data_IF_474623978354
#
_entry.id   IF_474623978354
#
_cell.length_a   1.000
_cell.length_b   1.000
_cell.length_c   1.000
_cell.angle_alpha   90.00
_cell.angle_beta   90.00
_cell.angle_gamma   90.00
#
_symmetry.space_group_name_H-M   'P 1'
#
loop_
_entity.id
_entity.type
_entity.pdbx_description
1 polymer ?
#
# COMPACT_ATOMS: atom_id res chain seq x y z
N UNK A 1 -25.01 11.72 -1.37
CA UNK A 1 -23.65 10.86 -1.55
C UNK A 1 -23.04 10.11 -0.08
N UNK A 2 -22.81 9.04 0.06
CA UNK A 2 -22.26 8.84 1.24
C UNK A 2 -20.83 8.97 1.84
N UNK A 3 -20.56 9.68 3.01
CA UNK A 3 -19.60 10.23 3.29
C UNK A 3 -18.11 9.14 2.73
N UNK A 4 -17.91 8.33 2.63
CA UNK A 4 -17.23 6.88 2.42
C UNK A 4 -16.69 7.43 1.02
N UNK A 5 -17.71 7.44 0.14
CA UNK A 5 -18.06 7.58 -1.55
C UNK A 5 -16.52 9.05 -1.26
N UNK A 6 -17.22 9.97 -1.02
CA UNK A 6 -16.42 11.19 -0.96
C UNK A 6 -14.65 10.93 -0.37
N UNK A 7 -14.67 10.35 0.90
CA UNK A 7 -13.41 10.24 0.74
C UNK A 7 -12.70 9.08 0.03
N UNK A 8 -13.20 8.01 -0.66
CA UNK A 8 -12.51 7.31 -1.86
C UNK A 8 -12.15 8.20 -3.17
N UNK A 9 -12.56 9.37 -3.77
CA UNK A 9 -12.80 9.81 -4.68
C UNK A 9 -11.56 10.86 -4.11
N UNK A 10 -11.37 11.91 -2.65
CA UNK A 10 -10.28 12.77 -2.41
C UNK A 10 -9.33 11.89 -2.39
N UNK A 11 -9.63 10.60 -1.91
CA UNK A 11 -8.47 9.56 -1.92
C UNK A 11 -7.51 9.74 -3.25
N UNK A 12 -8.42 8.76 -4.19
CA UNK A 12 -8.03 8.95 -5.69
C UNK A 12 -7.28 10.13 -6.08
N UNK A 13 -8.07 11.24 -5.99
CA UNK A 13 -7.52 12.60 -6.41
C UNK A 13 -5.83 12.76 -5.87
N UNK A 14 -5.90 12.92 -4.61
CA UNK A 14 -4.72 13.27 -3.81
C UNK A 14 -3.78 12.25 -4.10
N UNK A 15 -4.42 11.19 -4.52
CA UNK A 15 -2.70 9.89 -4.96
C UNK A 15 -2.20 10.01 -5.55
N UNK A 16 -3.35 10.78 -7.01
CA UNK A 16 -2.42 10.79 -8.21
C UNK A 16 -2.42 12.44 -8.14
N UNK A 17 -2.56 13.34 -7.43
CA UNK A 17 -1.23 14.25 -7.39
C UNK A 17 -0.12 14.50 -6.57
N UNK A 18 -0.19 13.53 -6.02
CA UNK A 18 1.26 13.22 -5.54
C UNK A 18 1.77 12.46 -5.88
N UNK A 19 1.45 11.50 -6.74
CA UNK A 19 2.48 10.71 -7.58
C UNK A 19 2.71 11.24 -8.94
N UNK A 20 2.22 12.22 -9.41
CA UNK A 20 2.46 13.09 -10.84
C UNK A 20 3.56 14.03 -9.93
N UNK A 21 2.98 15.29 -8.62
CA UNK A 21 4.16 15.47 -8.18
C UNK A 21 6.06 15.01 -8.10
N UNK A 22 5.60 13.67 -7.18
CA UNK A 22 7.26 12.74 -6.98
C UNK A 22 7.58 13.05 -8.46
N UNK A 23 6.73 12.19 -9.49
CA UNK A 23 7.22 11.43 -10.87
C UNK A 23 8.00 13.06 -11.36
N UNK A 24 6.89 13.81 -11.84
CA UNK A 24 8.15 15.13 -12.15
C UNK A 24 9.32 15.90 -11.44
N UNK A 25 9.63 15.47 -10.33
CA UNK A 25 10.61 15.88 -9.02
C UNK A 25 11.87 15.27 -9.61
N UNK A 26 11.48 13.94 -10.26
CA UNK A 26 12.81 13.08 -10.44
C UNK A 26 13.56 13.29 -11.24
N UNK A 27 13.47 13.93 -12.46
CA UNK A 27 14.62 14.44 -13.15
C UNK A 27 15.63 15.37 -12.51
N UNK A 28 14.84 16.59 -11.69
CA UNK A 28 15.63 17.51 -11.21
C UNK A 28 16.96 16.88 -10.24
N UNK A 29 16.12 15.65 -9.47
CA UNK A 29 17.22 14.84 -8.66
C UNK A 29 18.22 13.79 -9.38
N UNK A 30 17.26 13.53 -10.37
CA UNK A 30 18.91 12.89 -11.65
C UNK A 30 19.59 13.84 -12.01
N UNK A 31 19.45 14.86 -12.36
CA UNK A 31 20.38 15.96 -12.95
C UNK A 31 21.45 16.37 -11.81
N UNK A 32 21.00 16.42 -10.39
CA UNK A 32 21.56 16.65 -9.33
C UNK A 32 23.10 15.89 -9.30
N UNK A 33 22.38 14.40 -9.30
CA UNK A 33 23.62 13.22 -9.19
C UNK A 33 24.39 13.04 -10.78
N UNK A 34 24.30 13.94 -11.18
CA UNK A 34 25.48 13.70 -12.38
C UNK A 34 26.53 14.31 -12.20
N UNK A 35 27.32 13.37 -12.52
CA UNK A 35 29.10 13.43 -12.48
C UNK A 35 29.29 14.54 -13.54
N UNK A 36 30.28 15.51 -13.24
CA UNK A 36 30.98 16.15 -13.63
C UNK A 36 32.17 15.09 -14.80
N UNK A 37 31.98 15.32 -16.07
CA UNK A 37 32.83 15.19 -17.12
C UNK A 37 33.91 16.23 -18.09
N UNK A 38 34.78 16.46 -17.75
CA UNK A 38 35.46 17.19 -18.64
C UNK A 38 35.91 16.58 -20.12
N UNK A 39 35.95 15.37 -19.88
CA UNK A 39 36.12 14.50 -21.76
C UNK A 39 34.88 14.92 -22.64
N UNK A 40 33.50 14.87 -22.28
CA UNK A 40 32.20 15.22 -22.53
C UNK A 40 32.37 16.35 -22.93
N UNK A 41 32.83 17.27 -22.31
CA UNK A 41 32.57 18.88 -22.66
C UNK A 41 33.94 19.29 -23.42
N UNK A 42 35.21 18.47 -23.80
CA UNK A 42 35.99 18.65 -24.18
C UNK A 42 36.34 18.36 -25.80
N UNK A 43 35.42 17.32 -26.24
CA UNK A 43 35.88 15.81 -27.12
C UNK A 43 34.08 15.88 -28.38
N UNK A 44 34.52 16.66 -29.15
CA UNK A 44 33.57 17.08 -30.20
C UNK A 44 33.22 15.83 -30.91
N UNK A 45 33.63 14.56 -30.42
CA UNK A 45 32.82 13.37 -31.44
C UNK A 45 32.20 12.53 -30.34
N UNK A 46 32.23 13.15 -29.05
CA UNK A 46 31.00 12.09 -27.85
C UNK A 46 29.47 12.23 -28.13
N UNK A 47 29.23 10.79 -28.45
CA UNK A 47 28.09 10.19 -28.97
C UNK A 47 27.22 10.10 -28.37
N UNK A 48 27.52 10.30 -27.16
CA UNK A 48 26.67 10.15 -25.58
C UNK A 48 25.14 11.42 -25.25
N UNK A 49 24.42 10.52 -25.09
CA UNK A 49 23.39 12.02 -25.00
C UNK A 49 23.16 11.87 -23.29
N UNK A 50 23.81 13.29 -22.99
CA UNK A 50 24.22 13.43 -21.81
C UNK A 50 23.40 14.16 -20.98
N UNK A 51 21.85 14.44 -21.64
CA UNK A 51 20.86 14.43 -20.79
C UNK A 51 19.77 13.33 -20.47
N UNK A 52 19.87 11.97 -20.79
CA UNK A 52 19.40 10.75 -20.58
C UNK A 52 20.29 10.28 -19.56
N UNK A 53 19.55 9.49 -18.56
CA UNK A 53 20.69 9.35 -17.42
C UNK A 53 19.95 7.02 -17.91
N UNK A 54 18.70 6.76 -18.64
CA UNK A 54 18.90 5.84 -18.41
C UNK A 54 19.46 5.02 -19.90
N UNK A 55 20.61 5.80 -20.58
CA UNK A 55 20.82 5.22 -21.85
C UNK A 55 22.58 4.09 -21.50
N UNK A 56 22.72 2.94 -22.19
CA UNK A 56 23.84 2.34 -21.85
C UNK A 56 24.95 3.35 -21.85
N UNK A 57 25.75 2.97 -20.61
CA UNK A 57 27.26 3.92 -20.86
C UNK A 57 28.76 2.44 -21.30
N UNK A 58 29.26 3.15 -22.03
CA UNK A 58 30.86 1.84 -21.86
C UNK A 58 31.42 2.01 -20.39
N UNK A 59 31.86 1.28 -19.85
CA UNK A 59 32.74 0.82 -18.88
C UNK A 59 33.92 2.15 -18.13
N UNK A 60 34.66 2.35 -19.30
CA UNK A 60 35.16 3.22 -19.01
C UNK A 60 35.00 5.03 -18.35
N UNK A 61 33.38 5.22 -19.35
CA UNK A 61 32.35 5.98 -19.30
C UNK A 61 32.19 6.53 -17.59
N UNK A 62 32.83 8.15 -17.42
CA UNK A 62 32.20 8.22 -16.33
C UNK A 62 30.87 8.59 -15.72
N UNK A 63 29.90 8.48 -16.98
CA UNK A 63 28.62 8.42 -16.28
C UNK A 63 27.98 7.17 -16.33
N UNK A 64 28.38 6.36 -16.56
CA UNK A 64 28.42 5.00 -15.70
C UNK A 64 28.16 5.22 -14.13
N UNK A 65 29.16 6.28 -13.45
CA UNK A 65 28.60 6.77 -11.96
C UNK A 65 27.55 7.61 -11.99
N UNK A 66 26.76 8.10 -12.65
CA UNK A 66 25.77 8.29 -12.86
C UNK A 66 24.49 7.48 -12.16
N UNK A 67 24.46 6.37 -13.06
CA UNK A 67 23.55 5.32 -12.80
C UNK A 67 23.46 4.48 -11.02
N UNK A 68 24.82 4.56 -10.74
CA UNK A 68 25.49 4.31 -9.27
C UNK A 68 24.92 5.04 -8.86
N UNK A 69 24.52 6.55 -8.98
CA UNK A 69 24.18 7.36 -8.13
C UNK A 69 22.83 7.71 -7.47
N UNK A 70 22.09 7.40 -8.86
CA UNK A 70 21.13 7.19 -8.94
C UNK A 70 20.27 6.12 -8.57
N UNK A 71 20.36 5.10 -8.46
CA UNK A 71 20.00 3.77 -7.68
C UNK A 71 20.88 3.73 -6.39
N UNK A 72 21.87 4.60 -5.96
CA UNK A 72 22.11 4.69 -4.74
C UNK A 72 21.35 5.23 -3.49
N UNK A 73 20.65 6.72 -4.25
CA UNK A 73 19.65 7.56 -3.88
C UNK A 73 18.26 6.92 -3.88
N UNK A 74 17.96 6.48 -4.72
CA UNK A 74 16.48 5.48 -4.54
C UNK A 74 16.54 4.51 -3.77
N UNK A 75 17.57 3.46 -3.48
CA UNK A 75 17.27 2.23 -3.10
C UNK A 75 17.87 2.33 -1.54
N UNK A 76 18.56 3.46 -1.51
CA UNK A 76 19.31 3.81 -0.31
C UNK A 76 19.02 4.65 0.98
N UNK A 77 18.66 6.08 0.00
CA UNK A 77 18.47 7.03 0.48
C UNK A 77 16.96 8.00 1.10
N UNK A 78 16.48 7.55 -0.21
CA UNK A 78 14.77 7.72 -0.22
C UNK A 78 13.99 6.31 0.58
N UNK A 79 14.25 5.06 0.01
CA UNK A 79 13.98 3.68 0.71
C UNK A 79 14.06 3.68 2.13
N UNK A 80 15.42 4.51 3.14
CA UNK A 80 15.61 4.44 4.27
C UNK A 80 14.44 5.53 5.05
N UNK A 81 13.88 6.79 4.50
CA UNK A 81 13.29 7.50 4.61
C UNK A 81 11.66 7.11 5.03
N UNK A 82 11.53 6.04 3.82
CA UNK A 82 10.05 5.65 3.48
C UNK A 82 9.95 4.61 4.92
N UNK A 83 11.04 3.91 4.96
CA UNK A 83 11.24 2.77 5.67
C UNK A 83 10.69 3.59 7.55
N UNK A 84 11.56 4.39 7.81
CA UNK A 84 11.50 5.14 8.79
C UNK A 84 9.96 5.92 9.01
N UNK A 85 9.55 6.56 8.32
CA UNK A 85 7.97 7.07 7.69
C UNK A 85 7.19 5.63 8.35
N UNK A 86 7.06 4.78 7.45
CA UNK A 86 6.45 3.56 7.88
C UNK A 86 5.94 2.98 9.76
N UNK A 87 7.52 3.17 10.10
CA UNK A 87 7.82 2.62 11.46
C UNK A 87 6.95 3.56 12.27
N UNK A 88 7.15 4.76 11.98
CA UNK A 88 6.68 5.71 12.88
C UNK A 88 5.04 5.67 13.12
N UNK A 89 4.78 5.40 11.80
CA UNK A 89 2.81 5.04 11.94
C UNK A 89 2.81 3.85 12.03
N UNK A 90 3.30 2.66 12.06
CA UNK A 90 3.05 1.52 13.11
C UNK A 90 3.49 1.71 14.36
N UNK A 91 4.16 2.83 15.09
CA UNK A 91 4.73 2.87 16.25
C UNK A 91 3.03 3.44 16.91
N UNK A 92 2.87 4.83 16.31
CA UNK A 92 1.76 5.78 16.54
C UNK A 92 0.76 4.66 16.74
N UNK A 93 0.34 3.56 15.89
CA UNK A 93 -0.99 2.60 16.40
C UNK A 93 -0.85 2.47 17.50
N UNK A 94 0.26 1.89 18.04
CA UNK A 94 -0.10 1.24 19.82
C UNK A 94 -0.66 2.20 20.71
N UNK A 95 -1.06 3.53 20.59
CA UNK A 95 -1.75 4.46 20.88
C UNK A 95 -3.33 4.15 21.39
N UNK A 96 -3.39 3.08 19.98
CA UNK A 96 -4.84 3.08 19.29
C UNK A 96 -5.41 1.80 19.77
N UNK A 97 -6.67 1.38 20.10
CA UNK A 97 -7.00 0.37 20.80
C UNK A 97 -8.67 -0.10 19.45
N UNK A 98 -8.76 -1.54 19.75
CA UNK A 98 -9.74 -1.78 18.74
C UNK A 98 -10.78 -1.90 19.97
N UNK A 99 -12.31 -0.85 19.52
CA UNK A 99 -13.15 -0.56 20.36
C UNK A 99 -14.38 -1.53 20.40
N UNK A 100 -13.79 -2.64 19.74
CA UNK A 100 -15.31 -3.50 19.75
C UNK A 100 -16.26 -3.10 18.50
N UNK A 101 -16.37 -2.61 17.65
CA UNK A 101 -17.08 -1.79 16.51
C UNK A 101 -17.50 -3.62 15.77
N UNK A 102 -16.97 -4.44 15.94
CA UNK A 102 -17.45 -5.61 15.09
C UNK A 102 -17.68 -5.85 13.86
N UNK A 103 -17.36 -4.69 12.98
CA UNK A 103 -17.56 -4.15 11.39
C UNK A 103 -16.49 -5.04 10.74
N UNK A 104 -15.23 -5.38 11.29
CA UNK A 104 -14.43 -6.06 10.78
C UNK A 104 -14.14 -7.57 11.35
N UNK A 105 -14.97 -8.15 12.10
CA UNK A 105 -15.16 -9.28 12.32
C UNK A 105 -16.65 -9.77 11.54
N UNK A 106 -17.92 -8.92 11.18
CA UNK A 106 -18.33 -9.57 10.89
C UNK A 106 -18.34 -9.19 8.96
N UNK A 107 -17.52 -8.13 9.01
CA UNK A 107 -17.64 -7.80 7.62
C UNK A 107 -15.63 -7.65 6.65
N UNK A 108 -14.97 -8.71 6.93
CA UNK A 108 -13.99 -9.16 6.08
C UNK A 108 -14.06 -9.12 4.54
N UNK A 109 -12.85 -8.67 4.00
CA UNK A 109 -13.00 -8.95 2.47
C UNK A 109 -11.46 -8.97 2.35
N UNK A 110 -11.23 -9.81 1.19
CA UNK A 110 -10.26 -10.18 0.56
C UNK A 110 -10.40 -10.31 -1.08
N UNK A 111 -9.03 -10.16 -1.62
CA UNK A 111 -8.50 -10.32 -3.08
C UNK A 111 -8.89 -12.01 -3.49
N UNK A 112 -8.46 -12.99 -2.82
CA UNK A 112 -8.61 -14.50 -2.68
C UNK A 112 -9.93 -14.84 -2.36
N UNK A 113 -9.96 -15.57 -3.14
CA UNK A 113 -11.34 -17.06 -2.48
C UNK A 113 -10.99 -17.47 -1.51
N UNK A 114 -11.79 -18.53 -1.04
CA UNK A 114 -11.51 -19.02 0.45
C UNK A 114 -10.86 -20.20 -0.14
N UNK A 115 -10.99 -20.89 -1.47
CA UNK A 115 -10.21 -22.46 -1.67
C UNK A 115 -8.56 -21.58 -1.91
N UNK A 116 -8.32 -20.68 -2.45
CA UNK A 116 -7.13 -20.18 -2.95
C UNK A 116 -6.58 -19.82 -1.19
N UNK A 117 -7.29 -18.92 -0.02
CA UNK A 117 -6.79 -18.82 1.05
C UNK A 117 -6.68 -20.31 1.65
N UNK A 118 -6.82 -20.97 1.53
CA UNK A 118 -6.85 -22.37 1.87
C UNK A 118 -5.41 -23.14 1.30
N UNK A 119 -5.52 -23.38 0.06
CA UNK A 119 -3.76 -23.76 -0.59
C UNK A 119 -2.95 -22.99 0.10
N UNK A 120 -2.90 -21.28 -0.19
CA UNK A 120 -1.96 -20.51 0.64
C UNK A 120 -1.34 -20.58 2.05
N UNK A 121 -2.68 -21.37 2.62
CA UNK A 121 -2.29 -21.54 3.84
C UNK A 121 -1.84 -22.71 4.24
N UNK A 122 -1.47 -23.83 3.19
CA UNK A 122 -1.10 -25.10 3.13
C UNK A 122 0.26 -24.87 2.78
N UNK A 123 0.38 -23.98 2.15
CA UNK A 123 1.78 -23.90 1.41
C UNK A 123 2.78 -22.66 2.11
N UNK A 124 2.28 -22.20 3.65
CA UNK A 124 2.79 -21.82 4.50
C UNK A 124 2.67 -20.02 4.95
N UNK A 125 1.59 -19.85 3.93
CA UNK A 125 1.34 -18.24 4.15
C UNK A 125 0.64 -17.87 5.82
N UNK A 126 1.29 -17.55 6.51
CA UNK A 126 1.18 -17.42 7.85
C UNK A 126 -0.30 -16.47 8.27
N UNK A 127 -0.63 -15.30 7.09
CA UNK A 127 -1.72 -14.58 7.28
C UNK A 127 -3.33 -15.33 7.18
N UNK A 128 -2.74 -16.53 5.50
CA UNK A 128 -4.14 -17.35 5.06
C UNK A 128 -4.29 -18.66 6.11
N UNK A 129 -3.32 -18.58 6.97
CA UNK A 129 -3.71 -19.68 7.84
C UNK A 129 -4.63 -19.21 9.18
N UNK A 130 -3.94 -17.93 9.66
CA UNK A 130 -4.81 -17.44 10.74
C UNK A 130 -6.13 -16.93 10.11
N UNK A 131 -6.54 -16.47 8.87
CA UNK A 131 -7.45 -16.08 8.11
C UNK A 131 -8.37 -17.75 7.73
N UNK A 132 -8.44 -18.32 7.79
CA UNK A 132 -9.19 -19.76 7.24
C UNK A 132 -9.61 -19.80 8.45
N UNK A 133 -8.43 -19.92 9.45
CA UNK A 133 -9.05 -20.69 10.88
C UNK A 133 -9.63 -19.62 11.71
N UNK A 134 -10.27 -18.74 11.59
CA UNK A 134 -11.45 -17.61 12.10
C UNK A 134 -12.54 -17.43 11.03
N UNK A 135 -11.95 -16.87 10.15
CA UNK A 135 -13.23 -16.27 8.82
C UNK A 135 -13.49 -17.46 8.04
N UNK A 136 -15.16 -17.64 7.68
CA UNK A 136 -15.74 -18.23 6.86
C UNK A 136 -16.43 -17.55 5.71
N UNK A 137 -16.27 -17.93 4.45
CA UNK A 137 -16.91 -17.01 3.44
C UNK A 137 -18.43 -16.80 3.34
N UNK A 138 -19.36 -16.16 3.59
CA UNK A 138 -20.60 -15.86 3.36
C UNK A 138 -21.14 -16.61 1.82
N UNK A 139 -22.23 -16.91 2.15
CA UNK A 139 -22.47 -18.14 0.87
C UNK A 139 -23.04 -17.14 -0.49
N UNK A 140 -23.35 -15.69 -0.47
CA UNK A 140 -23.48 -14.65 -1.43
C UNK A 140 -23.21 -13.63 -1.04
N UNK A 141 -22.91 -13.10 -2.41
CA UNK A 141 -23.21 -11.44 -2.04
C UNK A 141 -24.21 -10.80 -1.31
N UNK A 142 -25.75 -11.08 -1.43
CA UNK A 142 -26.40 -10.43 -0.62
C UNK A 142 -26.67 -10.54 0.45
N UNK A 143 -26.03 -11.41 1.11
CA UNK A 143 -25.80 -11.83 2.89
C UNK A 143 -25.14 -10.76 3.37
N UNK A 144 -23.84 -11.08 2.39
CA UNK A 144 -22.54 -9.99 2.90
C UNK A 144 -23.18 -8.33 3.24
N UNK A 145 -24.08 -8.11 1.80
CA UNK A 145 -24.69 -6.84 1.64
C UNK A 145 -25.67 -6.60 3.22
N UNK A 146 -25.99 -7.59 3.61
CA UNK A 146 -26.94 -7.53 4.66
C UNK A 146 -26.34 -7.37 5.94
N UNK A 147 -25.13 -7.74 6.21
CA UNK A 147 -24.12 -7.29 7.61
C UNK A 147 -23.23 -6.00 7.17
N UNK A 148 -23.30 -5.29 5.65
CA UNK A 148 -22.65 -4.36 5.83
C UNK A 148 -23.41 -3.50 4.51
N UNK A 149 -24.50 -2.86 4.49
CA UNK A 149 -25.22 -2.39 3.55
C UNK A 149 -24.18 -0.96 2.48
N UNK A 150 -23.88 0.02 3.74
CA UNK A 150 -23.41 1.11 3.33
C UNK A 150 -21.94 0.92 2.99
N UNK A 151 -20.81 -0.25 3.38
CA UNK A 151 -19.89 -0.53 2.76
C UNK A 151 -19.31 -1.09 1.51
N UNK A 152 -21.01 -2.50 1.56
CA UNK A 152 -20.93 -2.98 0.29
C UNK A 152 -21.49 -1.73 -1.17
N UNK A 153 -22.45 -0.73 -0.80
CA UNK A 153 -22.85 0.02 -1.97
C UNK A 153 -21.60 0.67 -2.06
N UNK A 154 -20.60 1.05 -0.96
CA UNK A 154 -19.81 2.12 -1.33
C UNK A 154 -18.62 1.12 -2.54
N UNK A 155 -18.59 0.02 -2.23
CA UNK A 155 -17.53 -1.15 -2.81
C UNK A 155 -18.50 -0.79 -4.60
N UNK A 156 -19.47 -1.05 -4.65
CA UNK A 156 -20.33 -1.18 -5.81
C UNK A 156 -19.65 0.13 -6.40
N UNK A 157 -20.00 1.37 -6.11
CA UNK A 157 -19.88 2.35 -6.54
C UNK A 157 -18.37 2.82 -7.08
N UNK A 158 -17.32 2.39 -6.49
CA UNK A 158 -15.74 2.57 -6.17
C UNK A 158 -14.62 1.62 -7.00
N UNK A 159 -15.56 0.54 -6.71
CA UNK A 159 -14.65 -0.93 -7.48
C UNK A 159 -14.93 -1.34 -8.45
N UNK A 160 -14.18 -1.03 -9.67
CA UNK A 160 -14.15 -1.33 -11.08
C UNK A 160 -14.71 -3.25 -11.01
N UNK A 161 -14.14 -3.44 -9.92
CA UNK A 161 -14.16 -5.02 -10.30
C UNK A 161 -14.21 -5.58 -9.00
N UNK A 162 -15.52 -5.54 -8.30
CA UNK A 162 -16.42 -5.72 -7.25
C UNK A 162 -16.33 -7.33 -7.20
N UNK A 163 -16.59 -7.91 -8.41
CA UNK A 163 -16.73 -9.29 -8.65
C UNK A 163 -15.69 -10.04 -8.37
N UNK A 164 -14.43 -9.21 -8.23
CA UNK A 164 -12.81 -10.12 -7.80
C UNK A 164 -12.80 -9.62 -6.19
N UNK A 165 -13.80 -9.05 -5.41
CA UNK A 165 -14.03 -9.38 -4.22
C UNK A 165 -14.24 -10.01 -3.28
N UNK A 166 -13.80 -11.18 -2.16
CA UNK A 166 -14.46 -11.82 -1.51
C UNK A 166 -15.30 -11.48 -0.13
N UNK A 167 -16.04 -11.88 0.67
CA UNK A 167 -16.58 -11.38 1.67
C UNK A 167 -16.56 -12.85 2.94
N UNK A 168 -16.46 -12.07 4.35
CA UNK A 168 -16.18 -13.08 5.15
C UNK A 168 -16.36 -12.78 6.43
N UNK A 169 -17.21 -13.72 7.37
CA UNK A 169 -17.59 -13.32 8.45
C UNK A 169 -16.50 -13.99 9.75
N UNK A 170 -16.50 -13.65 10.89
CA UNK A 170 -15.75 -14.09 11.97
C UNK A 170 -16.72 -15.50 12.80
N UNK A 171 -16.33 -16.59 12.45
CA UNK A 171 -16.68 -17.08 13.54
C UNK A 171 -17.12 -17.48 14.96
N UNK A 172 -16.29 -16.55 15.65
CA UNK A 172 -15.85 -16.02 17.20
C UNK A 172 -16.59 -15.38 17.07
N UNK A 173 -18.07 -14.74 16.36
CA UNK A 173 -18.88 -14.00 16.48
C UNK A 173 -20.02 -14.33 17.77
N UNK A 174 -20.15 -14.14 19.12
CA UNK A 174 -21.46 -14.13 20.31
C UNK A 174 -22.89 -13.79 19.49
N UNK A 175 -23.88 -14.23 20.37
CA UNK A 175 -25.10 -13.99 19.80
C UNK A 175 -25.36 -12.39 19.90
N UNK A 176 -24.48 -11.90 21.11
CA UNK A 176 -24.47 -10.31 20.99
C UNK A 176 -23.81 -9.94 19.58
N UNK A 177 -23.04 -10.57 18.59
CA UNK A 177 -22.63 -10.07 17.89
C UNK A 177 -20.87 -9.76 18.00
N UNK A 178 -20.34 -9.71 19.52
CA UNK A 178 -19.28 -9.64 20.18
C UNK A 178 -18.40 -10.38 19.77
N UNK A 179 -16.72 -10.66 19.80
CA UNK A 179 -15.84 -11.65 19.48
C UNK A 179 -15.89 -12.48 21.34
N UNK A 180 -16.12 -13.29 20.99
CA UNK A 180 -15.89 -14.81 22.28
C UNK A 180 -15.01 -14.49 22.62
N UNK A 181 -14.22 -13.98 22.41
CA UNK A 181 -12.92 -14.19 22.51
C UNK A 181 -11.25 -13.47 22.77
N UNK A 182 -11.90 -12.09 22.94
CA UNK A 182 -11.06 -10.97 22.45
C UNK A 182 -9.81 -10.82 22.82
N UNK A 183 -9.79 -11.38 24.22
CA UNK A 183 -8.35 -11.11 24.97
C UNK A 183 -7.77 -12.52 24.15
N UNK A 184 -7.63 -13.37 23.66
CA UNK A 184 -7.06 -14.16 23.06
C UNK A 184 -7.04 -14.24 21.76
N UNK A 185 -7.65 -13.13 20.89
CA UNK A 185 -7.81 -12.73 19.59
C UNK A 185 -6.77 -13.04 18.83
N UNK A 186 -6.66 -13.31 17.75
CA UNK A 186 -5.24 -14.35 16.97
C UNK A 186 -4.41 -12.67 16.44
N UNK A 187 -2.98 -12.97 15.91
CA UNK A 187 -2.16 -12.22 15.81
C UNK A 187 -3.09 -11.04 14.57
N UNK A 188 -3.92 -11.77 13.56
CA UNK A 188 -3.91 -11.05 12.21
C UNK A 188 -5.49 -10.04 12.65
N UNK A 189 -5.84 -10.31 13.77
CA UNK A 189 -7.07 -9.20 14.58
C UNK A 189 -6.51 -8.23 15.59
N UNK A 190 -5.06 -8.31 15.71
CA UNK A 190 -4.90 -7.49 16.53
C UNK A 190 -3.45 -6.49 15.63
N UNK A 191 -3.06 -7.20 14.47
CA UNK A 191 -2.49 -6.88 13.44
C UNK A 191 -3.25 -5.43 13.04
N UNK A 192 -5.15 -5.96 12.97
CA UNK A 192 -5.48 -5.04 11.94
C UNK A 192 -5.67 -3.86 12.55
N UNK A 193 -6.36 -2.39 11.99
CA UNK A 193 -5.43 -2.57 10.42
C UNK A 193 -4.03 -2.15 10.53
N UNK A 194 -3.72 -2.88 8.93
CA UNK A 194 -2.42 -3.26 8.59
C UNK A 194 -1.76 -2.09 8.11
N UNK A 195 -2.46 -1.22 7.61
CA UNK A 195 -1.85 0.17 7.30
C UNK A 195 -2.87 1.08 7.25
N UNK A 196 -2.88 2.08 6.97
CA UNK A 196 -3.78 3.88 7.38
C UNK A 196 -5.08 3.80 5.54
N UNK A 197 -4.16 3.06 4.95
CA UNK A 197 -5.34 3.01 3.60
C UNK A 197 -6.06 2.17 3.37
N UNK A 198 -6.20 1.08 4.46
CA UNK A 198 -7.38 0.68 5.15
C UNK A 198 -8.64 1.22 5.04
N UNK A 199 -9.74 0.85 4.48
CA UNK A 199 -11.08 1.63 4.71
C UNK A 199 -11.67 1.34 5.61
N UNK A 200 -11.92 2.44 6.50
CA UNK A 200 -12.31 1.99 8.29
C UNK A 200 -13.77 2.76 8.31
N UNK A 201 -14.42 1.91 8.88
CA UNK A 201 -16.19 2.52 9.59
C UNK A 201 -15.82 3.75 10.32
N UNK A 202 -16.41 4.74 10.59
CA UNK A 202 -16.49 6.08 11.62
C UNK A 202 -16.04 5.55 12.59
N UNK A 203 -17.05 4.27 12.76
CA UNK A 203 -17.33 3.78 14.62
C UNK A 203 -15.86 3.03 14.95
N UNK A 204 -14.66 2.86 13.91
CA UNK A 204 -13.84 2.20 14.30
C UNK A 204 -12.50 2.90 15.06
N UNK A 205 -11.99 2.09 16.41
CA UNK A 205 -11.11 2.50 17.40
C UNK A 205 -9.80 3.28 16.51
N UNK A 206 -9.59 2.96 15.52
CA UNK A 206 -8.13 3.20 14.38
C UNK A 206 -8.77 4.07 13.75
N UNK A 207 -9.72 4.88 13.55
CA UNK A 207 -10.25 5.64 12.70
C UNK A 207 -9.17 6.97 12.63
N UNK A 208 -9.10 7.76 13.72
CA UNK A 208 -8.26 8.75 13.80
C UNK A 208 -6.81 8.14 13.82
N UNK A 209 -6.41 7.48 14.17
CA UNK A 209 -5.05 6.63 13.73
C UNK A 209 -4.94 7.23 11.96
N UNK A 210 -5.56 6.41 11.04
CA UNK A 210 -5.85 6.29 9.56
C UNK A 210 -5.79 7.87 9.45
N UNK A 211 -6.68 8.45 9.95
CA UNK A 211 -6.89 9.94 9.96
C UNK A 211 -5.64 10.57 9.28
N UNK A 212 -5.12 10.67 10.55
CA UNK A 212 -3.62 11.20 10.87
C UNK A 212 -2.61 10.89 10.00
N UNK A 213 -2.39 9.34 9.77
CA UNK A 213 -1.14 9.26 9.10
C UNK A 213 -1.52 8.79 7.47
N UNK A 214 -2.57 9.25 7.12
CA UNK A 214 -3.63 9.03 5.59
C UNK A 214 -2.47 9.45 4.25
N UNK A 215 -1.86 10.88 4.95
CA UNK A 215 -1.16 11.60 3.85
C UNK A 215 0.32 10.68 3.94
N UNK A 216 0.67 10.60 4.75
CA UNK A 216 1.60 10.02 4.99
C UNK A 216 2.22 8.72 4.35
N UNK A 217 1.24 8.04 4.44
CA UNK A 217 1.14 6.63 4.18
C UNK A 217 0.79 6.61 2.44
N UNK A 218 -0.25 7.29 1.82
CA UNK A 218 -0.47 7.95 0.62
C UNK A 218 1.29 8.44 -0.37
N UNK A 219 2.07 9.54 0.31
CA UNK A 219 3.07 9.54 -0.01
C UNK A 219 4.52 8.55 0.24
N UNK A 220 3.98 7.71 1.01
CA UNK A 220 5.05 6.57 1.10
C UNK A 220 4.78 5.20 -0.32
N UNK A 221 3.55 5.00 -0.43
CA UNK A 221 2.89 4.46 -1.32
C UNK A 221 3.30 4.75 -2.94
N UNK A 222 3.37 5.97 -3.54
CA UNK A 222 3.46 6.79 -4.31
C UNK A 222 4.96 6.62 -4.45
N UNK A 223 5.55 6.86 -3.40
CA UNK A 223 7.01 7.08 -3.78
C UNK A 223 7.62 5.81 -3.93
N UNK A 224 7.35 4.64 -3.36
CA UNK A 224 7.82 3.15 -3.40
C UNK A 224 7.58 2.68 -4.76
N UNK A 225 6.78 3.16 -5.20
CA UNK A 225 5.90 3.07 -6.75
C UNK A 225 7.00 3.65 -7.82
N UNK A 226 7.45 4.70 -7.68
CA UNK A 226 8.31 5.45 -8.46
C UNK A 226 9.91 4.94 -8.27
N UNK A 227 9.77 4.91 -7.44
CA UNK A 227 11.45 3.57 -6.94
C UNK A 227 11.43 2.33 -8.10
N UNK A 228 10.35 1.97 -7.47
CA UNK A 228 10.45 0.87 -8.66
C UNK A 228 10.25 1.00 -9.93
N UNK A 229 9.74 1.50 -10.05
CA UNK A 229 9.68 2.05 -11.94
C UNK A 229 11.06 2.62 -12.14
N UNK A 230 11.93 3.48 -11.80
CA UNK A 230 12.86 3.93 -12.36
C UNK A 230 13.91 2.74 -11.80
N UNK A 231 14.20 2.18 -11.05
CA UNK A 231 15.18 0.89 -10.45
C UNK A 231 14.79 0.12 -11.87
N UNK A 232 13.91 -0.36 -12.00
CA UNK A 232 13.41 -1.18 -13.19
C UNK A 232 14.26 -1.31 -14.36
N UNK A 233 13.44 0.72 -14.51
CA UNK A 233 14.44 1.27 -16.17
C UNK A 233 15.67 1.13 -15.79
N UNK A 234 15.92 1.70 -15.11
CA UNK A 234 17.85 1.95 -14.98
C UNK A 234 18.78 0.46 -14.89
N UNK A 235 18.11 -1.02 -14.85
CA UNK A 235 18.77 -2.19 -14.20
C UNK A 235 18.57 -3.10 -15.97
N UNK A 236 17.30 -2.46 -16.53
CA UNK A 236 16.99 -2.85 -18.18
C UNK A 236 17.89 -2.23 -19.16
#
# INVERSE_FOLDING_TARGET
MNDVNIDILNTKKLYRELFNNILNSMPTLFEKLRPTCQSCEKINSCKINKTNPFQKFDENCKLKLWHKNIINALENDLSKDILYKLKEIEKDKELFICNRCTICCKFATSEFDYRTLKEKAQNGDKFAKQFTSIFQPYNDFSEAKKAYPDYVKMLEENLDDIDNVYFYYCKKLNENGLCSDYENRLQICRDFPNNPLVLLPKCCGYKEWKEKHHMEALLSHATIEIIDFYIKKLKN
#
